data_IF_944356896393
#
_entry.id   IF_944356896393
#
_cell.length_a   1.000
_cell.length_b   1.000
_cell.length_c   1.000
_cell.angle_alpha   90.00
_cell.angle_beta   90.00
_cell.angle_gamma   90.00
#
_symmetry.space_group_name_H-M   'P 1'
#
loop_
_entity.id
_entity.type
_entity.pdbx_description
1 polymer ?
#
# COMPACT_ATOMS: atom_id res chain seq x y z
N UNK A 1 -14.62 7.97 10.10
CA UNK A 1 -13.84 6.61 9.94
C UNK A 1 -12.90 6.32 11.33
N UNK A 2 -13.15 5.24 11.95
CA UNK A 2 -12.42 4.86 13.35
C UNK A 2 -10.85 4.27 12.90
N UNK A 3 -10.01 5.07 12.93
CA UNK A 3 -8.44 4.89 12.97
C UNK A 3 -7.75 5.49 13.76
N UNK A 4 -6.45 4.91 14.82
CA UNK A 4 -5.64 5.49 15.41
C UNK A 4 -5.27 6.41 14.53
N UNK A 5 -4.78 7.83 14.98
CA UNK A 5 -4.02 8.90 15.03
C UNK A 5 -2.23 8.10 14.79
N UNK A 6 -1.72 7.86 13.11
CA UNK A 6 -0.23 7.20 13.15
C UNK A 6 0.85 7.85 14.05
N UNK A 7 0.76 9.12 14.41
CA UNK A 7 1.75 9.59 15.04
C UNK A 7 2.70 10.98 14.54
N UNK A 8 3.91 11.37 14.99
CA UNK A 8 4.97 11.56 14.54
C UNK A 8 6.14 11.06 14.60
N UNK A 9 6.24 9.49 14.92
CA UNK A 9 7.02 8.55 15.02
C UNK A 9 6.95 7.33 14.18
N UNK A 10 7.71 7.28 12.87
CA UNK A 10 6.85 6.33 11.93
C UNK A 10 8.07 5.37 11.48
N UNK A 11 7.76 3.75 11.62
CA UNK A 11 8.37 3.11 11.64
C UNK A 11 8.38 1.96 10.57
N UNK A 12 9.08 2.73 9.41
CA UNK A 12 9.62 2.11 7.97
C UNK A 12 10.96 1.69 7.67
N UNK A 13 10.96 0.52 7.32
CA UNK A 13 11.82 -0.10 7.12
C UNK A 13 12.57 0.97 5.64
N UNK A 14 14.04 0.87 5.80
CA UNK A 14 14.55 1.58 4.18
C UNK A 14 15.22 0.86 3.24
N UNK A 15 15.52 0.87 1.96
CA UNK A 15 15.24 0.10 0.88
C UNK A 15 17.03 -1.19 1.27
N UNK A 16 16.14 -2.59 1.72
CA UNK A 16 17.64 -2.92 1.48
C UNK A 16 18.20 -3.36 0.28
N UNK A 17 19.35 -3.85 0.12
CA UNK A 17 20.23 -4.30 -0.83
C UNK A 17 19.46 -5.49 -2.12
N UNK A 18 19.03 -6.14 -1.24
CA UNK A 18 18.27 -7.35 -1.86
C UNK A 18 16.70 -6.60 -2.44
N UNK A 19 16.26 -5.68 -2.27
CA UNK A 19 15.00 -5.39 -2.46
C UNK A 19 14.82 -5.49 -4.15
N UNK A 20 13.79 -5.50 -4.36
CA UNK A 20 13.51 -6.02 -6.34
C UNK A 20 13.52 -4.15 -6.33
N UNK A 21 12.67 -3.88 -5.91
CA UNK A 21 12.55 -2.36 -6.49
C UNK A 21 13.69 -1.44 -6.16
N UNK A 22 15.22 -1.75 -5.62
CA UNK A 22 16.34 -0.72 -5.33
C UNK A 22 16.61 -0.62 -6.79
N UNK A 23 17.54 0.52 -7.04
CA UNK A 23 17.52 1.19 -8.18
C UNK A 23 18.94 1.48 -7.95
N UNK A 24 19.97 1.89 -8.94
CA UNK A 24 21.10 2.08 -8.87
C UNK A 24 21.22 3.55 -8.18
N UNK A 25 20.19 3.83 -6.41
CA UNK A 25 20.57 5.55 -6.24
C UNK A 25 21.34 4.81 -5.20
N UNK A 26 22.51 5.74 -4.30
CA UNK A 26 22.40 5.62 -3.15
C UNK A 26 21.69 6.14 -1.84
N UNK A 27 20.94 6.88 -2.21
CA UNK A 27 19.85 7.06 -1.15
C UNK A 27 18.68 7.14 -1.63
N UNK A 28 18.00 5.85 -1.96
CA UNK A 28 16.93 5.56 -2.29
C UNK A 28 16.10 5.98 -1.52
N UNK A 29 15.09 6.51 -1.06
CA UNK A 29 14.02 6.57 -0.11
C UNK A 29 12.91 5.40 -0.06
N UNK A 30 12.35 4.60 0.78
CA UNK A 30 11.15 3.54 0.79
C UNK A 30 10.21 4.45 0.53
N UNK A 31 9.14 3.46 -0.59
CA UNK A 31 7.85 3.84 -1.28
C UNK A 31 7.05 4.21 -0.22
N UNK A 32 6.68 3.18 0.71
CA UNK A 32 6.00 3.35 1.90
C UNK A 32 5.85 4.73 2.61
N UNK A 33 6.71 5.32 2.81
CA UNK A 33 7.26 6.91 3.80
C UNK A 33 6.89 7.41 2.44
N UNK A 34 6.71 7.35 1.68
CA UNK A 34 6.28 8.78 0.39
C UNK A 34 4.60 8.09 0.22
N UNK A 35 4.36 7.13 0.04
CA UNK A 35 2.91 6.85 0.12
C UNK A 35 2.06 7.61 1.02
N UNK A 36 2.81 7.39 2.72
CA UNK A 36 1.78 7.77 3.65
C UNK A 36 1.77 9.46 3.55
N UNK A 37 2.87 9.87 3.44
CA UNK A 37 2.83 11.65 2.95
C UNK A 37 2.16 11.89 1.64
N UNK A 38 1.88 11.38 0.54
CA UNK A 38 1.30 11.93 -0.43
C UNK A 38 0.02 11.72 -0.13
N UNK A 39 -0.61 10.06 0.48
CA UNK A 39 -2.07 9.98 1.07
C UNK A 39 -2.52 10.72 1.90
N UNK A 40 -1.55 11.68 3.03
CA UNK A 40 -2.06 12.65 4.00
C UNK A 40 -2.55 13.77 3.52
N UNK A 41 -1.47 14.30 2.37
CA UNK A 41 -1.18 15.72 2.04
C UNK A 41 -1.99 16.15 0.70
N UNK A 42 -2.64 15.41 0.32
CA UNK A 42 -3.32 15.18 -1.42
C UNK A 42 -4.27 13.83 -1.84
N UNK A 43 -5.30 14.46 -2.63
CA UNK A 43 -5.96 14.17 -2.82
C UNK A 43 -5.98 13.43 -4.51
N UNK A 44 -6.71 12.72 -5.27
CA UNK A 44 -6.35 11.86 -6.58
C UNK A 44 -6.32 12.91 -7.34
N UNK A 45 -5.81 12.77 -8.69
CA UNK A 45 -5.42 13.85 -9.31
C UNK A 45 -4.75 15.07 -8.97
N UNK A 46 -4.41 15.23 -7.82
CA UNK A 46 -3.57 16.91 -7.42
C UNK A 46 -2.41 16.42 -7.99
N UNK A 47 -1.61 17.64 -7.91
CA UNK A 47 -0.07 18.03 -8.39
C UNK A 47 0.91 17.87 -7.07
N UNK A 48 1.86 16.58 -7.23
CA UNK A 48 2.90 16.84 -6.72
C UNK A 48 3.88 17.15 -7.15
N UNK A 49 5.02 18.07 -6.23
CA UNK A 49 6.65 18.31 -6.74
C UNK A 49 7.15 17.70 -5.53
N UNK A 50 8.37 16.95 -6.61
CA UNK A 50 9.63 16.57 -6.03
C UNK A 50 10.59 17.30 -6.77
N UNK A 51 11.42 18.49 -6.41
CA UNK A 51 12.50 19.48 -7.07
C UNK A 51 14.09 18.30 -6.92
N UNK A 52 14.01 17.10 -5.80
CA UNK A 52 15.18 16.57 -5.90
C UNK A 52 14.74 14.82 -6.10
N UNK A 53 14.20 14.99 -6.99
CA UNK A 53 13.76 13.11 -7.12
C UNK A 53 14.45 12.13 -7.11
N UNK A 54 15.91 11.92 -7.34
CA UNK A 54 16.78 11.49 -7.07
C UNK A 54 16.40 9.79 -7.88
N UNK A 55 16.15 9.01 -7.45
CA UNK A 55 15.70 7.31 -8.07
C UNK A 55 13.99 7.60 -7.94
N UNK A 56 13.25 8.84 -8.46
CA UNK A 56 11.84 8.90 -8.66
C UNK A 56 10.72 8.28 -7.97
N UNK A 57 10.93 7.83 -6.29
CA UNK A 57 10.37 7.30 -5.73
C UNK A 57 9.11 8.11 -5.53
N UNK A 58 8.98 9.25 -5.31
CA UNK A 58 8.19 10.45 -4.91
C UNK A 58 6.81 10.08 -6.66
N UNK A 59 8.05 9.97 -7.47
CA UNK A 59 6.65 9.96 -8.92
C UNK A 59 6.46 8.52 -9.03
N UNK A 60 6.94 7.66 -8.86
CA UNK A 60 6.36 6.00 -8.68
C UNK A 60 5.08 6.07 -7.68
N UNK A 61 5.13 6.66 -6.72
CA UNK A 61 3.99 6.27 -5.43
C UNK A 61 3.07 7.41 -6.01
N UNK A 62 3.52 8.71 -6.37
CA UNK A 62 2.07 9.62 -7.30
C UNK A 62 1.39 8.54 -8.49
N UNK A 63 2.44 7.91 -9.22
CA UNK A 63 1.47 7.04 -10.28
C UNK A 63 0.51 6.53 -9.75
N UNK A 64 1.46 5.59 -8.94
CA UNK A 64 -0.13 4.75 -8.13
C UNK A 64 -0.76 4.90 -7.43
N UNK A 65 -0.56 5.90 -7.12
CA UNK A 65 -2.05 6.67 -6.07
C UNK A 65 -3.06 7.91 -6.97
N UNK A 66 -2.65 7.96 -8.27
CA UNK A 66 -2.99 8.73 -9.25
C UNK A 66 -3.38 9.54 -8.42
N UNK A 67 -2.24 10.34 -8.66
CA UNK A 67 -1.39 11.96 -8.33
C UNK A 67 -0.66 12.17 -9.67
N UNK A 68 -0.82 13.42 -10.19
CA UNK A 68 0.36 13.81 -11.04
C UNK A 68 1.19 14.54 -10.17
N UNK A 69 2.72 14.10 -10.95
CA UNK A 69 3.78 14.78 -10.40
C UNK A 69 4.53 15.32 -11.31
N UNK A 70 4.95 16.34 -11.05
CA UNK A 70 6.51 16.82 -11.61
C UNK A 70 7.70 16.84 -10.95
N UNK A 71 8.55 16.76 -11.36
CA UNK A 71 10.00 15.89 -10.78
C UNK A 71 10.91 16.92 -11.67
N UNK A 72 11.81 17.38 -10.76
CA UNK A 72 13.63 18.07 -11.77
C UNK A 72 14.78 17.29 -10.61
N UNK A 73 15.23 17.01 -11.24
CA UNK A 73 16.68 16.44 -11.63
C UNK A 73 17.79 16.71 -12.32
N UNK A 74 19.09 16.89 -11.44
CA UNK A 74 19.93 17.43 -12.47
C UNK A 74 21.12 16.71 -13.05
N UNK A 75 20.86 15.15 -12.01
CA UNK A 75 22.08 13.77 -12.60
C UNK A 75 21.36 13.00 -14.30
N UNK A 76 21.53 13.24 -15.47
CA UNK A 76 20.98 12.45 -16.33
C UNK A 76 20.42 11.10 -16.51
N UNK A 77 21.36 10.71 -15.72
CA UNK A 77 21.71 9.46 -15.14
C UNK A 77 20.78 8.67 -14.69
N UNK A 78 20.61 9.43 -13.32
CA UNK A 78 18.96 9.55 -12.42
C UNK A 78 17.69 9.48 -12.91
N UNK A 79 17.55 10.65 -14.00
CA UNK A 79 16.50 10.96 -14.50
C UNK A 79 16.28 9.74 -15.89
N UNK A 80 17.25 9.23 -16.66
CA UNK A 80 17.20 7.86 -17.42
C UNK A 80 16.64 6.44 -16.59
N UNK A 81 17.35 6.78 -15.33
CA UNK A 81 16.91 5.38 -14.54
C UNK A 81 15.27 5.40 -13.50
N UNK A 82 14.72 6.71 -13.95
CA UNK A 82 13.91 6.47 -13.00
C UNK A 82 12.44 6.68 -13.97
N UNK A 83 13.17 7.50 -15.22
CA UNK A 83 12.33 7.08 -16.39
C UNK A 83 11.69 5.48 -16.91
N UNK A 84 12.85 4.49 -16.41
CA UNK A 84 12.96 3.31 -17.06
C UNK A 84 12.20 2.52 -15.60
N UNK A 85 12.54 3.03 -14.48
CA UNK A 85 11.47 2.77 -13.50
C UNK A 85 9.83 2.90 -13.28
N UNK A 86 9.56 4.67 -13.92
CA UNK A 86 8.24 4.39 -14.20
C UNK A 86 7.46 3.47 -15.22
N UNK A 87 7.94 3.45 -16.16
CA UNK A 87 7.52 2.32 -17.45
C UNK A 87 7.46 1.06 -17.33
N UNK A 88 8.06 0.71 -16.14
CA UNK A 88 8.14 -0.92 -15.80
C UNK A 88 7.02 -1.11 -15.09
N UNK A 89 6.34 -2.59 -15.47
CA UNK A 89 4.96 -3.05 -14.69
C UNK A 89 5.41 -2.56 -12.56
N UNK A 90 3.82 -2.12 -12.40
CA UNK A 90 3.94 -2.56 -11.26
C UNK A 90 3.52 -3.33 -10.13
N UNK A 91 4.27 -3.93 -9.05
CA UNK A 91 4.43 -5.52 -8.49
C UNK A 91 4.54 -4.93 -7.15
N UNK A 92 3.75 -3.89 -6.73
CA UNK A 92 3.90 -3.42 -5.42
C UNK A 92 5.52 -2.72 -4.69
N UNK A 93 4.63 -1.95 -3.47
CA UNK A 93 5.67 -0.52 -2.99
C UNK A 93 6.38 -1.72 -2.47
N UNK A 94 8.05 -1.26 -2.07
CA UNK A 94 9.42 -1.81 -1.04
C UNK A 94 9.25 -1.92 -0.19
N UNK A 95 8.12 -1.51 0.85
CA UNK A 95 7.91 -0.59 2.48
C UNK A 95 6.27 -1.04 2.56
N UNK A 96 6.12 -0.73 4.04
CA UNK A 96 4.97 -0.82 4.62
C UNK A 96 5.25 -0.74 6.22
N UNK A 97 4.04 0.57 6.51
CA UNK A 97 4.03 0.49 7.83
C UNK A 97 3.41 -0.68 8.45
N UNK A 98 3.85 -0.93 9.17
CA UNK A 98 3.77 -2.53 10.52
C UNK A 98 2.26 -2.21 10.59
N UNK A 99 2.27 -0.59 10.94
CA UNK A 99 0.38 -0.53 11.74
C UNK A 99 -0.29 -0.41 10.97
N UNK A 100 -0.22 -0.63 9.44
CA UNK A 100 -1.22 -0.85 8.30
C UNK A 100 -2.35 -2.21 7.98
N UNK A 101 -1.14 -3.58 9.04
CA UNK A 101 -1.41 -4.59 9.14
C UNK A 101 -2.69 -4.40 10.17
N UNK A 102 -2.54 -3.91 11.43
CA UNK A 102 -3.00 -3.65 12.11
C UNK A 102 -4.76 -3.99 12.16
N UNK A 103 -5.02 -4.90 13.11
CA UNK A 103 -6.52 -4.97 13.13
C UNK A 103 -7.26 -4.36 14.31
N UNK A 104 -8.44 -3.03 14.49
CA UNK A 104 -8.66 -2.60 15.68
C UNK A 104 -9.57 -3.46 16.58
N UNK A 105 -9.22 -3.72 17.78
CA UNK A 105 -10.11 -4.25 19.04
C UNK A 105 -11.71 -3.96 19.06
N UNK A 106 -11.86 -3.10 18.39
CA UNK A 106 -13.48 -2.04 19.22
C UNK A 106 -14.49 -2.35 17.89
N UNK A 107 -14.30 -3.33 16.68
CA UNK A 107 -14.63 -3.79 15.35
C UNK A 107 -16.14 -4.71 16.00
N UNK A 108 -16.87 -4.80 17.30
CA UNK A 108 -17.58 -5.74 17.49
C UNK A 108 -18.45 -5.66 16.91
N UNK A 109 -19.41 -4.86 16.16
CA UNK A 109 -20.66 -4.74 14.82
C UNK A 109 -20.11 -5.37 13.69
N UNK A 110 -21.03 -5.99 13.02
CA UNK A 110 -20.68 -7.25 12.50
C UNK A 110 -20.63 -6.12 10.89
N UNK A 111 -21.34 -5.03 10.48
CA UNK A 111 -21.55 -4.31 9.43
C UNK A 111 -20.47 -3.18 9.86
N UNK A 112 -20.43 -2.49 10.63
CA UNK A 112 -19.14 -1.74 10.61
C UNK A 112 -17.70 -2.62 10.86
N UNK A 113 -17.33 -3.69 10.90
CA UNK A 113 -16.20 -4.39 10.94
C UNK A 113 -16.02 -4.64 9.19
N UNK A 114 -17.30 -5.08 8.74
CA UNK A 114 -17.24 -5.25 6.71
C UNK A 114 -17.03 -4.35 6.57
N UNK A 115 -17.27 -3.03 6.71
CA UNK A 115 -16.88 -1.78 6.30
C UNK A 115 -15.90 -1.54 6.10
N UNK A 116 -15.59 -1.77 7.55
CA UNK A 116 -13.86 -1.73 7.99
C UNK A 116 -12.74 -1.85 6.76
N UNK A 117 -13.15 -3.27 7.11
CA UNK A 117 -12.27 -4.53 6.29
C UNK A 117 -12.14 -3.87 4.97
N UNK A 118 -13.46 -3.80 4.10
CA UNK A 118 -13.47 -3.26 2.59
C UNK A 118 -12.13 -2.00 2.51
N UNK A 119 -12.93 -0.56 3.11
CA UNK A 119 -11.89 0.25 2.85
C UNK A 119 -10.76 0.01 3.39
N UNK A 120 -10.60 -0.70 4.76
CA UNK A 120 -8.58 -0.69 5.10
C UNK A 120 -7.91 -1.61 3.85
N UNK A 121 -8.33 -2.71 3.46
CA UNK A 121 -7.83 -2.92 2.26
C UNK A 121 -7.63 -2.15 1.05
N UNK A 122 -8.60 -1.54 0.30
CA UNK A 122 -8.73 -0.82 -0.59
C UNK A 122 -7.95 0.64 -0.80
N UNK A 123 -7.96 1.07 0.85
CA UNK A 123 -7.28 2.55 0.95
C UNK A 123 -5.53 2.27 1.18
N UNK A 124 -5.26 0.91 2.11
CA UNK A 124 -3.75 1.11 2.55
C UNK A 124 -3.37 -0.07 2.32
N UNK A 125 -3.51 -0.92 1.57
CA UNK A 125 -3.28 -2.70 1.08
C UNK A 125 -3.03 -2.86 -0.03
N UNK A 126 -4.08 -2.45 -0.75
CA UNK A 126 -3.89 -2.70 -2.28
C UNK A 126 -2.66 -2.52 -2.96
N UNK A 127 -1.97 -1.94 -2.57
CA UNK A 127 -0.02 -1.51 -3.23
C UNK A 127 0.59 -2.53 -2.36
N UNK A 128 0.40 -3.72 -1.49
CA UNK A 128 1.25 -4.22 -0.68
C UNK A 128 1.16 -5.67 -0.25
N UNK A 129 2.21 -6.35 -1.32
CA UNK A 129 1.93 -7.63 -1.77
C UNK A 129 1.87 -8.37 -0.70
N UNK A 130 1.10 -9.33 -0.44
CA UNK A 130 1.05 -10.11 0.81
C UNK A 130 0.65 -9.56 1.94
N UNK A 131 0.39 -8.23 2.32
CA UNK A 131 -0.13 -7.75 3.39
C UNK A 131 -1.55 -7.62 3.62
N UNK A 132 -2.97 -8.14 2.61
CA UNK A 132 -3.20 -8.29 3.01
C UNK A 132 -3.76 -9.75 3.42
N UNK A 133 -3.01 -10.68 3.48
CA UNK A 133 -3.49 -11.98 3.70
C UNK A 133 -2.93 -11.94 4.91
N UNK A 134 -1.57 -11.27 5.73
CA UNK A 134 -1.45 -10.82 7.10
C UNK A 134 -2.57 -10.29 7.80
N UNK A 135 -3.07 -9.62 7.49
CA UNK A 135 -3.76 -8.84 7.84
C UNK A 135 -5.56 -9.76 7.45
N UNK A 136 -5.88 -10.20 6.69
CA UNK A 136 -7.20 -11.30 6.73
C UNK A 136 -6.98 -11.96 7.90
N UNK A 137 -5.41 -13.01 8.28
CA UNK A 137 -5.12 -13.59 8.83
C UNK A 137 -5.18 -12.83 10.21
N UNK A 138 -4.84 -11.79 10.47
CA UNK A 138 -4.81 -10.97 11.94
C UNK A 138 -6.70 -10.90 12.29
N UNK A 139 -7.25 -10.63 11.30
CA UNK A 139 -8.65 -10.32 11.41
C UNK A 139 -9.40 -12.20 11.81
N UNK A 140 -9.29 -12.92 11.53
CA UNK A 140 -9.50 -14.10 11.90
C UNK A 140 -9.21 -15.01 13.27
N UNK A 141 -7.81 -14.54 13.50
CA UNK A 141 -7.40 -14.33 14.63
C UNK A 141 -7.78 -13.87 16.29
N UNK A 142 -8.87 -12.48 15.67
CA UNK A 142 -9.02 -11.60 16.28
C UNK A 142 -10.80 -11.98 16.47
N UNK A 143 -11.31 -12.36 15.54
CA UNK A 143 -13.30 -11.79 14.84
C UNK A 143 -13.32 -12.84 14.41
N UNK A 144 -12.55 -14.40 14.18
CA UNK A 144 -12.89 -15.89 13.78
C UNK A 144 -14.15 -16.45 14.54
N UNK A 145 -13.89 -16.26 15.71
CA UNK A 145 -15.81 -16.71 16.13
C UNK A 145 -17.23 -15.97 15.37
N UNK A 146 -17.00 -14.57 15.49
CA UNK A 146 -17.69 -13.78 15.01
C UNK A 146 -18.16 -13.40 13.43
N UNK A 147 -17.29 -14.21 12.52
CA UNK A 147 -17.49 -14.11 11.36
C UNK A 147 -18.58 -15.38 10.66
N UNK A 148 -19.78 -15.45 10.29
CA UNK A 148 -20.32 -16.20 9.96
C UNK A 148 -19.64 -17.39 8.87
N UNK A 149 -19.05 -18.55 9.76
CA UNK A 149 -19.27 -19.63 8.72
C UNK A 149 -19.64 -19.82 7.81
N UNK A 150 -19.22 -19.83 6.10
CA UNK A 150 -19.65 -19.52 4.74
C UNK A 150 -20.35 -21.09 5.20
N UNK A 151 -21.90 -21.28 4.85
CA UNK A 151 -21.96 -22.68 4.59
C UNK A 151 -21.68 -23.35 3.36
N UNK A 152 -20.53 -24.15 3.55
CA UNK A 152 -20.15 -24.63 2.34
C UNK A 152 -21.54 -25.40 2.01
N UNK A 153 -22.44 -25.12 1.27
CA UNK A 153 -23.02 -25.65 0.16
C UNK A 153 -22.20 -25.67 -1.58
N UNK A 154 -21.62 -26.86 -1.62
CA UNK A 154 -21.08 -27.32 -2.58
C UNK A 154 -22.03 -27.24 -3.64
N UNK A 155 -21.80 -26.62 -4.92
CA UNK A 155 -22.73 -26.53 -5.94
C UNK A 155 -23.00 -27.71 -6.28
N UNK A 156 -24.54 -28.21 -6.56
CA UNK A 156 -25.00 -29.48 -6.92
C UNK A 156 -24.59 -29.72 -8.45
N UNK A 157 -23.76 -30.14 -8.51
CA UNK A 157 -23.15 -30.51 -9.74
C UNK A 157 -24.82 -30.72 -10.37
N UNK A 158 -24.89 -29.97 -11.64
CA UNK A 158 -26.22 -30.41 -12.56
C UNK A 158 -25.36 -31.62 -13.43
N UNK A 159 -26.21 -33.00 -13.47
CA UNK A 159 -26.01 -33.96 -14.61
C UNK A 159 -26.91 -33.15 -16.25
N UNK A 160 -25.84 -32.77 -16.95
CA UNK A 160 -26.64 -32.86 -18.16
C UNK A 160 -27.55 -34.36 -18.62
N UNK A 161 -28.56 -34.46 -18.84
CA UNK A 161 -29.12 -35.34 -19.78
C UNK A 161 -29.79 -34.43 -20.48
#
# INVERSE_FOLDING_TARGET
>A
MRGANPGDVWKISHVHYCNSNRQKHPTQKPEGLMERMVLASSNENDIVLDPFFGSGTTLRVCQQLNRKCIGFELNPDYVQMAEGRLNKSFIGFDSIDERMERVPFDLNDKDIRKDYLINHVKWFLQHHNGSIERFYKSVEEKYGDKIPKAHNKKPKQMSLF
#
